data_IF_724149958427
#
_entry.id   IF_724149958427
#
_cell.length_a   1.000
_cell.length_b   1.000
_cell.length_c   1.000
_cell.angle_alpha   90.00
_cell.angle_beta   90.00
_cell.angle_gamma   90.00
#
_symmetry.space_group_name_H-M   'P 1'
#
loop_
_entity.id
_entity.type
_entity.pdbx_description
1 polymer ?
#
# COMPACT_ATOMS: atom_id res chain seq x y z
N UNK A 1 -1.24 -15.15 -39.79
CA UNK A 1 0.06 -16.19 -39.51
C UNK A 1 0.20 -15.42 -37.97
N UNK A 2 0.52 -16.12 -37.05
CA UNK A 2 1.09 -15.35 -35.81
C UNK A 2 2.85 -15.60 -35.42
N UNK A 3 2.81 -13.97 -35.22
CA UNK A 3 4.74 -14.10 -35.56
C UNK A 3 4.88 -14.40 -33.97
N UNK A 4 5.86 -15.43 -33.77
CA UNK A 4 7.25 -15.42 -32.15
C UNK A 4 7.94 -14.23 -32.17
N UNK A 5 7.29 -13.85 -30.95
CA UNK A 5 7.73 -12.44 -30.34
C UNK A 5 9.53 -11.91 -30.86
N UNK A 6 10.21 -13.51 -30.49
CA UNK A 6 11.70 -12.62 -31.31
C UNK A 6 12.15 -12.77 -32.65
N UNK A 7 10.44 -12.13 -33.41
CA UNK A 7 11.04 -12.08 -34.47
C UNK A 7 10.42 -10.70 -35.26
N UNK A 8 9.40 -10.42 -34.31
CA UNK A 8 8.88 -9.01 -34.25
C UNK A 8 9.36 -8.18 -35.14
N UNK A 9 10.85 -7.72 -34.65
CA UNK A 9 11.66 -6.59 -35.35
C UNK A 9 12.08 -7.14 -36.58
N UNK A 10 11.57 -7.87 -37.20
CA UNK A 10 12.28 -8.00 -38.74
C UNK A 10 10.51 -7.83 -39.56
N UNK A 11 10.19 -7.19 -38.71
CA UNK A 11 8.51 -6.88 -39.56
C UNK A 11 8.19 -5.22 -38.61
N UNK A 12 9.50 -4.85 -38.47
CA UNK A 12 9.47 -2.96 -38.45
C UNK A 12 8.08 -2.06 -39.53
N UNK A 13 7.67 -1.38 -39.34
CA UNK A 13 6.52 -0.90 -39.91
C UNK A 13 5.42 -1.89 -40.53
N UNK A 14 5.33 -3.09 -40.28
CA UNK A 14 4.30 -3.90 -40.51
C UNK A 14 3.02 -4.35 -40.11
N UNK A 15 2.04 -5.05 -40.25
CA UNK A 15 1.04 -5.48 -39.55
C UNK A 15 1.26 -6.80 -39.37
N UNK A 16 1.06 -7.29 -37.88
CA UNK A 16 1.57 -8.70 -37.47
C UNK A 16 0.45 -9.29 -36.41
N UNK A 17 -0.27 -10.49 -36.54
CA UNK A 17 -0.18 -11.08 -35.33
C UNK A 17 0.73 -11.74 -34.05
N UNK A 18 0.06 -10.75 -33.17
CA UNK A 18 1.08 -11.89 -31.91
C UNK A 18 0.24 -11.93 -30.71
N UNK A 19 0.65 -13.39 -30.13
CA UNK A 19 0.37 -13.82 -29.20
C UNK A 19 1.61 -13.92 -28.09
N UNK A 20 0.79 -14.00 -26.69
CA UNK A 20 1.89 -13.66 -25.43
C UNK A 20 1.20 -13.92 -24.63
N UNK A 21 2.24 -14.49 -23.07
CA UNK A 21 2.26 -14.01 -21.70
C UNK A 21 1.90 -12.42 -21.32
N UNK A 22 0.55 -11.80 -20.54
CA UNK A 22 0.99 -10.53 -20.18
C UNK A 22 1.38 -10.64 -18.77
N UNK A 23 2.38 -10.24 -18.57
CA UNK A 23 3.79 -9.97 -17.22
C UNK A 23 3.35 -8.82 -16.65
N UNK A 24 2.83 -7.41 -17.16
CA UNK A 24 2.69 -6.23 -16.05
C UNK A 24 2.03 -5.95 -17.39
N UNK A 25 1.23 -4.42 -16.79
CA UNK A 25 -0.03 -3.88 -17.22
C UNK A 25 0.11 -2.61 -16.74
N UNK A 26 -0.34 -1.24 -17.42
CA UNK A 26 -0.62 0.23 -16.30
C UNK A 26 -1.51 0.42 -16.38
N UNK A 27 -2.15 0.82 -15.34
CA UNK A 27 -3.62 1.66 -15.95
C UNK A 27 -3.54 2.54 -16.84
N UNK A 28 -5.17 2.59 -17.32
CA UNK A 28 -5.52 3.06 -18.08
C UNK A 28 -4.81 4.85 -18.03
N UNK A 29 -4.44 5.57 -19.30
CA UNK A 29 -3.73 7.01 -18.91
C UNK A 29 -4.29 7.99 -20.25
N UNK A 30 -4.77 9.25 -20.16
CA UNK A 30 -5.37 10.37 -21.14
C UNK A 30 -4.39 10.34 -22.03
N UNK A 31 -4.07 9.82 -23.26
CA UNK A 31 -2.90 10.20 -23.97
C UNK A 31 -2.95 11.95 -24.04
N UNK A 32 -1.94 12.48 -25.46
CA UNK A 32 -2.08 14.26 -25.44
C UNK A 32 -3.41 14.16 -26.68
N UNK A 33 -3.87 13.28 -27.09
CA UNK A 33 -4.71 13.51 -28.45
C UNK A 33 -5.78 12.88 -28.02
N UNK A 34 -7.11 12.24 -28.49
CA UNK A 34 -8.76 12.13 -27.76
C UNK A 34 -8.48 10.46 -27.45
N UNK A 35 -7.78 10.13 -27.57
CA UNK A 35 -7.12 8.68 -27.11
C UNK A 35 -6.99 8.23 -25.25
N UNK A 36 -7.42 7.08 -25.24
CA UNK A 36 -6.58 6.85 -23.83
C UNK A 36 -5.59 5.15 -24.03
N UNK A 37 -4.98 5.17 -23.64
CA UNK A 37 -3.56 4.10 -23.57
C UNK A 37 -3.52 3.60 -22.14
N UNK A 38 -3.45 1.80 -22.81
CA UNK A 38 -2.39 1.07 -21.99
C UNK A 38 -1.67 0.17 -22.13
N UNK A 39 -0.66 0.15 -21.56
CA UNK A 39 0.75 -0.55 -22.36
C UNK A 39 0.65 -1.68 -21.26
N UNK A 40 1.02 -2.85 -22.13
CA UNK A 40 1.29 -4.34 -21.59
C UNK A 40 2.59 -4.66 -22.03
N UNK A 41 3.03 -5.69 -20.86
CA UNK A 41 4.72 -6.44 -21.49
C UNK A 41 4.46 -7.82 -21.80
N UNK A 42 4.64 -8.51 -22.73
CA UNK A 42 4.29 -9.81 -22.95
C UNK A 42 5.42 -10.11 -23.14
N UNK A 43 5.25 -11.64 -22.76
CA UNK A 43 6.60 -12.87 -23.55
C UNK A 43 5.97 -13.88 -23.80
N UNK A 44 6.46 -14.70 -24.96
CA UNK A 44 6.44 -15.95 -24.86
C UNK A 44 7.79 -16.91 -24.87
N UNK A 45 7.45 -18.20 -25.31
CA UNK A 45 8.68 -19.59 -25.02
C UNK A 45 9.67 -19.05 -26.01
N UNK A 46 9.52 -17.76 -27.15
CA UNK A 46 10.72 -17.48 -28.15
C UNK A 46 11.06 -16.73 -27.25
N UNK A 47 10.78 -15.70 -26.44
CA UNK A 47 11.17 -14.08 -25.81
C UNK A 47 10.91 -13.89 -24.24
N UNK A 48 11.27 -14.60 -23.57
CA UNK A 48 10.64 -14.70 -22.09
C UNK A 48 12.23 -13.69 -21.09
N UNK A 49 12.93 -13.30 -21.59
CA UNK A 49 14.29 -12.49 -21.03
C UNK A 49 14.05 -11.23 -20.95
N UNK A 50 13.28 -10.65 -22.13
CA UNK A 50 13.12 -8.96 -22.11
C UNK A 50 11.72 -8.92 -22.93
N UNK A 51 10.73 -8.71 -22.05
CA UNK A 51 9.14 -8.89 -22.34
C UNK A 51 8.89 -7.60 -23.18
N UNK A 52 8.30 -8.24 -24.01
CA UNK A 52 7.97 -6.78 -25.35
C UNK A 52 7.00 -5.58 -25.09
N UNK A 53 7.08 -4.47 -25.18
CA UNK A 53 5.80 -4.06 -25.11
C UNK A 53 5.04 -4.07 -25.83
N UNK A 54 3.68 -3.97 -25.63
CA UNK A 54 2.67 -3.80 -26.43
C UNK A 54 1.48 -2.47 -25.93
N UNK A 55 1.85 -1.42 -27.02
CA UNK A 55 0.52 -0.09 -26.63
C UNK A 55 -0.47 -0.47 -27.09
N UNK A 56 -1.61 -0.41 -26.38
CA UNK A 56 -3.21 -0.44 -26.56
C UNK A 56 -3.86 1.17 -26.37
N UNK A 57 -4.27 1.59 -27.89
CA UNK A 57 -5.02 2.76 -27.86
C UNK A 57 -6.53 2.66 -27.83
N UNK A 58 -7.49 3.23 -27.13
CA UNK A 58 -8.70 3.15 -27.44
C UNK A 58 -9.19 4.32 -27.09
N UNK A 59 -10.82 4.43 -27.44
CA UNK A 59 -11.65 5.88 -27.17
C UNK A 59 -11.91 6.17 -25.55
N UNK A 60 -12.44 4.94 -25.05
CA UNK A 60 -12.84 4.83 -23.69
C UNK A 60 -11.93 3.87 -23.38
N UNK A 61 -11.81 3.28 -21.81
CA UNK A 61 -11.35 3.10 -20.87
C UNK A 61 -11.79 1.56 -20.64
N UNK A 62 -13.30 1.01 -21.32
CA UNK A 62 -13.53 -0.29 -21.17
C UNK A 62 -13.19 -0.86 -22.26
N UNK A 63 -12.79 -0.19 -23.26
CA UNK A 63 -11.99 -1.26 -24.56
C UNK A 63 -10.87 -0.98 -24.72
N UNK A 64 -10.16 -0.72 -23.53
CA UNK A 64 -8.83 -1.37 -22.91
C UNK A 64 -8.89 -2.74 -22.18
N UNK A 65 -7.82 -3.45 -22.49
CA UNK A 65 -7.75 -4.57 -22.20
C UNK A 65 -7.63 -4.74 -20.83
N UNK A 66 -8.28 -5.31 -20.17
CA UNK A 66 -8.13 -5.64 -18.74
C UNK A 66 -7.71 -6.71 -18.18
N UNK A 67 -6.99 -7.22 -17.86
CA UNK A 67 -6.04 -8.18 -17.49
C UNK A 67 -6.36 -8.75 -16.12
N UNK A 68 -6.74 -9.85 -15.90
CA UNK A 68 -7.07 -10.27 -14.84
C UNK A 68 -6.17 -10.68 -14.05
N UNK A 69 -5.51 -11.50 -14.28
CA UNK A 69 -4.41 -12.18 -13.78
C UNK A 69 -2.71 -12.35 -14.34
N UNK A 70 -2.10 -12.34 -13.65
CA UNK A 70 -0.92 -12.53 -14.81
C UNK A 70 -0.15 -13.60 -14.61
N UNK A 71 0.10 -13.54 -16.39
CA UNK A 71 -0.02 -15.05 -17.02
C UNK A 71 -1.05 -15.12 -18.01
N UNK A 72 -2.25 -14.30 -17.82
CA UNK A 72 -2.80 -14.55 -19.04
C UNK A 72 -2.19 -14.21 -20.02
N UNK A 73 -3.27 -14.52 -21.28
CA UNK A 73 -2.59 -14.96 -22.84
C UNK A 73 -3.45 -13.83 -23.06
N UNK A 74 -2.79 -12.77 -24.13
CA UNK A 74 -3.32 -11.72 -25.18
C UNK A 74 -3.03 -12.13 -26.48
N UNK A 75 -4.31 -12.28 -27.09
CA UNK A 75 -3.72 -12.22 -28.73
C UNK A 75 -4.15 -10.90 -29.18
N UNK A 76 -3.22 -10.37 -29.65
CA UNK A 76 -3.10 -9.22 -30.77
C UNK A 76 -3.25 -9.14 -31.95
N UNK A 77 -4.31 -8.94 -32.80
CA UNK A 77 -4.36 -9.00 -34.37
C UNK A 77 -4.12 -7.93 -35.46
N UNK A 78 -3.00 -8.08 -36.28
CA UNK A 78 -2.93 -6.77 -36.88
C UNK A 78 -2.65 -5.39 -36.24
N UNK A 79 -1.51 -5.75 -35.13
CA UNK A 79 -0.91 -4.98 -34.51
C UNK A 79 0.17 -4.03 -35.43
N UNK A 80 0.86 -3.16 -35.23
CA UNK A 80 1.80 -2.36 -36.05
C UNK A 80 3.36 -2.70 -35.49
N UNK A 81 4.40 -2.82 -36.04
CA UNK A 81 5.64 -2.69 -35.12
C UNK A 81 6.19 -1.43 -35.51
N UNK A 82 6.84 -0.93 -34.42
CA UNK A 82 7.07 -0.16 -34.37
C UNK A 82 8.75 0.42 -33.26
N UNK A 83 9.23 0.88 -32.76
CA UNK A 83 10.24 1.43 -32.62
C UNK A 83 10.62 2.51 -30.98
N UNK A 84 10.38 2.45 -29.88
CA UNK A 84 10.02 3.92 -29.37
C UNK A 84 11.62 3.58 -28.23
N UNK A 85 12.07 4.44 -28.15
CA UNK A 85 13.31 4.43 -26.84
C UNK A 85 14.13 3.05 -27.30
N UNK A 86 14.33 2.68 -28.42
CA UNK A 86 15.54 2.31 -29.17
C UNK A 86 14.80 0.66 -29.14
N UNK A 87 13.62 0.33 -27.81
CA UNK A 87 12.94 -1.09 -28.32
C UNK A 87 12.13 -1.18 -28.90
N UNK A 88 11.94 -2.12 -29.83
CA UNK A 88 10.93 -2.67 -30.64
C UNK A 88 9.72 -3.02 -29.51
N UNK A 89 8.45 -2.89 -30.17
CA UNK A 89 7.13 -2.24 -29.48
C UNK A 89 6.12 -2.78 -30.92
N UNK A 90 5.06 -3.16 -30.22
CA UNK A 90 3.92 -3.41 -30.96
C UNK A 90 2.70 -2.45 -30.59
N UNK A 91 2.28 -1.94 -31.72
CA UNK A 91 0.84 -0.67 -31.30
C UNK A 91 -0.43 -1.42 -31.67
N UNK A 92 -0.98 -1.55 -30.90
CA UNK A 92 -2.43 -1.78 -31.50
C UNK A 92 -3.48 -0.38 -31.97
N UNK A 93 -4.21 -0.21 -33.12
CA UNK A 93 -4.85 0.77 -33.19
C UNK A 93 -6.17 0.61 -33.55
N UNK A 94 -7.35 1.33 -32.83
CA UNK A 94 -8.68 0.76 -32.57
C UNK A 94 -9.49 0.54 -33.89
N UNK A 95 -9.07 1.36 -35.46
CA UNK A 95 -9.51 1.49 -36.33
C UNK A 95 -9.60 0.03 -37.23
N UNK A 96 -8.49 -0.70 -36.95
CA UNK A 96 -7.83 -1.78 -37.71
C UNK A 96 -7.16 -3.02 -36.78
N UNK A 97 -6.59 -2.74 -35.47
CA UNK A 97 -6.33 -4.30 -34.94
C UNK A 97 -7.42 -4.74 -33.96
N UNK A 98 -7.34 -5.90 -33.34
CA UNK A 98 -8.32 -6.58 -32.44
C UNK A 98 -7.69 -7.30 -31.47
N UNK A 99 -8.49 -7.61 -30.68
CA UNK A 99 -7.68 -8.17 -28.82
C UNK A 99 -8.42 -9.66 -28.67
N UNK A 100 -8.02 -10.62 -27.80
CA UNK A 100 -8.82 -11.11 -27.04
C UNK A 100 -7.92 -11.79 -25.79
N UNK A 101 -8.21 -12.04 -24.82
CA UNK A 101 -7.84 -11.68 -23.63
C UNK A 101 -8.38 -13.49 -23.19
N UNK A 102 -7.07 -14.32 -22.82
CA UNK A 102 -7.55 -15.72 -22.23
C UNK A 102 -6.57 -15.49 -20.72
N UNK A 103 -7.87 -16.58 -20.02
CA UNK A 103 -7.12 -17.00 -18.86
C UNK A 103 -5.52 -17.91 -19.12
N UNK A 104 -5.00 -17.62 -17.89
CA UNK A 104 -3.47 -17.92 -18.41
C UNK A 104 -3.41 -19.60 -17.92
N UNK A 105 -2.32 -20.29 -16.90
CA UNK A 105 -1.89 -21.61 -16.57
C UNK A 105 -3.75 -22.29 -15.79
N UNK A 106 -4.34 -21.29 -15.15
CA UNK A 106 -5.83 -22.23 -14.39
C UNK A 106 -6.68 -22.08 -15.23
N UNK A 107 -6.54 -21.67 -16.74
CA UNK A 107 -7.81 -21.50 -17.75
C UNK A 107 -7.98 -23.11 -18.58
N UNK A 108 -8.63 -23.74 -17.98
CA UNK A 108 -9.60 -24.85 -18.41
C UNK A 108 -10.29 -24.89 -20.01
N UNK A 109 -10.84 -23.84 -19.93
CA UNK A 109 -11.58 -23.32 -21.78
C UNK A 109 -10.62 -22.27 -22.37
N UNK A 110 -10.87 -22.22 -23.44
CA UNK A 110 -10.08 -21.48 -24.89
C UNK A 110 -10.93 -20.69 -24.84
N UNK A 111 -11.76 -20.14 -24.37
CA UNK A 111 -12.77 -18.91 -24.45
C UNK A 111 -12.18 -17.77 -23.39
N UNK A 112 -12.14 -16.74 -24.97
CA UNK A 112 -11.33 -15.46 -23.88
C UNK A 112 -12.64 -14.64 -22.98
N UNK A 113 -12.30 -14.42 -22.08
CA UNK A 113 -12.93 -13.66 -21.09
C UNK A 113 -13.49 -11.80 -21.76
N UNK A 114 -12.21 -11.63 -22.42
CA UNK A 114 -12.36 -9.99 -22.54
C UNK A 114 -11.97 -9.99 -24.04
N UNK A 115 -12.99 -9.57 -25.26
CA UNK A 115 -12.67 -9.17 -26.78
C UNK A 115 -13.19 -8.09 -26.88
N UNK A 116 -12.24 -7.69 -27.89
CA UNK A 116 -12.65 -6.19 -28.91
C UNK A 116 -13.17 -6.44 -29.82
N UNK A 117 -14.55 -5.14 -30.23
CA UNK A 117 -14.70 -5.33 -31.32
C UNK A 117 -13.94 -6.12 -32.76
N UNK A 118 -14.69 -6.94 -33.18
CA UNK A 118 -14.14 -7.31 -34.95
C UNK A 118 -12.95 -8.92 -34.94
N UNK A 119 -12.95 -9.19 -33.33
CA UNK A 119 -11.82 -10.24 -33.53
C UNK A 119 -12.36 -11.54 -33.82
N UNK A 120 -11.59 -11.99 -34.26
CA UNK A 120 -12.08 -13.36 -35.15
C UNK A 120 -10.78 -14.38 -34.51
N UNK A 121 -11.15 -15.56 -34.13
CA UNK A 121 -10.17 -16.73 -33.46
C UNK A 121 -10.41 -17.48 -34.83
N UNK A 122 -8.65 -18.05 -34.82
CA UNK A 122 -8.63 -18.73 -36.05
C UNK A 122 -8.18 -20.48 -35.08
N UNK A 123 -8.45 -21.24 -35.90
CA UNK A 123 -8.10 -23.07 -34.84
C UNK A 123 -6.78 -23.00 -34.50
N UNK A 124 -5.71 -22.21 -35.18
CA UNK A 124 -4.12 -22.17 -35.01
C UNK A 124 -3.91 -21.51 -33.88
N UNK A 125 -4.87 -20.73 -33.82
CA UNK A 125 -4.14 -19.46 -32.47
C UNK A 125 -5.05 -20.29 -31.32
N UNK A 126 -5.62 -21.45 -31.35
CA UNK A 126 -6.05 -22.20 -29.99
C UNK A 126 -4.38 -23.19 -30.01
N UNK A 127 -3.75 -23.39 -30.97
CA UNK A 127 -2.98 -24.37 -30.58
C UNK A 127 -1.78 -23.80 -30.12
N UNK A 128 -1.48 -22.39 -30.54
CA UNK A 128 -0.60 -21.83 -29.55
C UNK A 128 -1.09 -21.20 -28.12
N UNK A 129 -2.44 -20.82 -28.15
CA UNK A 129 -2.62 -20.82 -26.38
C UNK A 129 -2.69 -21.76 -25.48
N UNK A 130 -3.29 -22.81 -25.94
CA UNK A 130 -2.55 -24.53 -25.45
C UNK A 130 -1.39 -24.62 -25.17
N UNK A 131 -0.34 -24.63 -26.12
CA UNK A 131 1.10 -24.27 -26.11
C UNK A 131 1.78 -23.56 -25.13
N UNK A 132 1.15 -22.37 -24.78
CA UNK A 132 1.58 -21.16 -24.03
C UNK A 132 0.85 -21.67 -22.48
N UNK A 133 0.31 -22.04 -22.59
CA UNK A 133 -0.85 -22.50 -20.99
C UNK A 133 0.64 -23.81 -20.82
N UNK A 134 0.63 -24.71 -21.41
CA UNK A 134 1.67 -25.84 -21.28
C UNK A 134 3.40 -25.32 -20.70
N UNK A 135 3.55 -24.56 -21.15
CA UNK A 135 4.56 -23.90 -21.20
C UNK A 135 4.84 -23.10 -19.46
N UNK A 136 3.56 -21.99 -19.16
CA UNK A 136 3.72 -21.91 -17.98
C UNK A 136 3.76 -22.50 -16.69
N UNK A 137 2.93 -23.90 -17.10
CA UNK A 137 3.28 -24.31 -15.59
C UNK A 137 4.57 -24.36 -15.75
N UNK A 138 5.63 -25.12 -16.41
CA UNK A 138 7.18 -24.95 -16.10
C UNK A 138 7.85 -23.57 -15.69
N UNK A 139 7.27 -22.46 -16.25
CA UNK A 139 8.04 -21.40 -16.70
C UNK A 139 7.46 -20.48 -15.01
N UNK A 140 9.10 -20.96 -14.37
CA UNK A 140 9.39 -19.73 -13.70
C UNK A 140 10.01 -17.93 -13.99
N UNK A 141 9.25 -17.22 -13.81
CA UNK A 141 10.31 -15.57 -13.86
C UNK A 141 10.98 -15.48 -12.73
N UNK A 142 12.21 -16.07 -13.03
CA UNK A 142 13.05 -15.53 -12.65
C UNK A 142 13.52 -14.04 -12.10
N UNK A 143 12.94 -13.20 -10.90
CA UNK A 143 13.00 -12.40 -10.63
C UNK A 143 14.10 -12.06 -9.49
N UNK A 144 14.90 -11.24 -9.27
CA UNK A 144 15.71 -10.29 -8.19
C UNK A 144 14.64 -10.14 -7.21
N UNK A 145 14.64 -11.23 -6.27
CA UNK A 145 13.67 -10.88 -5.07
C UNK A 145 14.24 -9.55 -4.16
N UNK A 146 15.91 -9.22 -4.10
CA UNK A 146 16.25 -7.95 -3.94
C UNK A 146 16.00 -6.89 -4.09
N UNK A 147 15.11 -6.64 -5.67
CA UNK A 147 14.46 -5.52 -6.37
C UNK A 147 13.15 -5.31 -5.53
N UNK A 148 12.54 -5.97 -4.56
CA UNK A 148 11.33 -5.80 -3.46
C UNK A 148 11.77 -5.51 -1.87
N UNK A 149 12.28 -4.70 -1.62
CA UNK A 149 12.32 -4.69 -0.56
C UNK A 149 11.03 -5.18 0.69
N UNK A 150 10.81 -5.20 1.88
CA UNK A 150 9.85 -5.36 2.50
C UNK A 150 9.64 -3.84 3.21
N UNK A 151 8.62 -3.71 4.01
CA UNK A 151 8.13 -2.78 4.52
C UNK A 151 8.95 -2.17 5.59
N UNK A 152 9.59 -3.04 6.27
CA UNK A 152 10.29 -3.08 7.44
C UNK A 152 12.37 -2.14 6.97
N UNK A 153 12.10 -2.14 5.83
CA UNK A 153 13.39 -2.16 4.95
C UNK A 153 13.20 -0.51 4.06
N UNK A 154 12.42 -0.07 4.07
CA UNK A 154 11.24 0.91 3.14
C UNK A 154 12.86 2.16 3.93
N UNK A 155 13.58 3.24 2.77
CA UNK A 155 14.13 3.98 3.34
C UNK A 155 13.80 4.95 2.36
N UNK A 156 14.04 6.52 2.71
CA UNK A 156 13.98 7.80 1.65
C UNK A 156 14.45 7.60 0.34
N UNK A 157 14.02 6.78 -0.90
CA UNK A 157 14.04 6.91 -2.06
C UNK A 157 12.88 7.62 -2.57
N UNK A 158 13.15 7.89 -3.78
CA UNK A 158 11.93 8.30 -4.59
C UNK A 158 11.09 7.27 -5.73
N UNK A 159 11.57 6.30 -5.81
CA UNK A 159 10.94 4.77 -6.38
C UNK A 159 11.09 3.99 -5.50
N UNK A 160 10.12 3.00 -5.18
CA UNK A 160 10.17 1.63 -5.09
C UNK A 160 9.53 0.93 -5.89
N UNK A 161 9.71 -0.49 -5.46
CA UNK A 161 9.22 -1.78 -5.82
C UNK A 161 8.89 -2.54 -5.32
N UNK A 162 7.05 -3.08 -4.26
CA UNK A 162 6.52 -3.82 -3.57
C UNK A 162 6.17 -5.04 -3.82
N UNK A 163 6.02 -5.95 -3.10
CA UNK A 163 5.38 -7.41 -3.29
C UNK A 163 4.65 -7.26 -2.09
N UNK A 164 3.20 -6.87 -1.85
CA UNK A 164 2.13 -6.60 -0.71
C UNK A 164 0.86 -7.51 -1.06
N UNK A 165 0.33 -7.65 -0.41
CA UNK A 165 -0.72 -7.98 -0.54
C UNK A 165 -1.85 -6.68 -0.21
N UNK A 166 -3.08 -6.41 -1.23
CA UNK A 166 -4.07 -5.82 -1.14
C UNK A 166 -4.81 -6.26 -0.26
N UNK A 167 -5.45 -5.34 1.06
CA UNK A 167 -6.40 -5.25 2.05
C UNK A 167 -7.79 -4.76 1.92
N UNK A 168 -7.17 -3.74 1.42
CA UNK A 168 -8.78 -2.88 1.02
C UNK A 168 -8.70 -1.43 0.34
N UNK A 169 -9.65 -1.26 -0.59
CA UNK A 169 -9.96 -0.05 -1.61
C UNK A 169 -10.39 1.03 -1.27
N UNK A 170 -10.55 2.08 -1.20
CA UNK A 170 -11.46 3.01 -0.49
C UNK A 170 -11.43 4.25 -1.25
N UNK A 171 -12.98 5.26 -1.53
CA UNK A 171 -13.10 6.04 -2.44
C UNK A 171 -13.54 7.32 -1.28
N UNK A 172 -12.34 8.07 -1.21
CA UNK A 172 -12.26 9.18 -0.50
C UNK A 172 -13.37 10.58 -0.98
N UNK A 173 -13.79 11.27 -0.41
CA UNK A 173 -14.39 12.82 -0.84
C UNK A 173 -13.66 13.38 -1.59
N UNK A 174 -13.97 13.94 -2.72
CA UNK A 174 -12.81 14.35 -4.30
C UNK A 174 -12.54 13.73 -5.32
N UNK A 175 -13.10 12.31 -5.35
CA UNK A 175 -12.33 11.59 -5.93
C UNK A 175 -10.62 11.27 -5.87
N UNK A 176 -10.21 10.95 -4.76
CA UNK A 176 -8.82 10.63 -4.24
C UNK A 176 -9.26 9.06 -3.59
N UNK A 177 -8.54 8.34 -4.35
CA UNK A 177 -8.74 6.87 -4.12
C UNK A 177 -7.63 6.70 -3.29
N UNK A 178 -7.51 5.82 -2.67
CA UNK A 178 -6.58 5.08 -1.77
C UNK A 178 -7.07 3.61 -1.82
N UNK A 179 -5.49 2.84 -1.68
CA UNK A 179 -5.21 1.50 -1.49
C UNK A 179 -4.36 0.62 -0.45
N UNK A 180 -5.10 0.15 0.54
CA UNK A 180 -4.17 -0.64 1.75
C UNK A 180 -3.32 -1.66 1.33
N UNK A 181 -1.98 -1.50 1.38
CA UNK A 181 -0.88 -2.67 1.30
C UNK A 181 -0.58 -3.10 2.30
N UNK A 182 -0.49 -3.93 2.31
CA UNK A 182 0.66 -5.24 3.72
C UNK A 182 1.68 -5.55 3.26
N UNK A 183 2.77 -5.87 3.71
CA UNK A 183 3.43 -7.31 3.83
C UNK A 183 3.99 -8.26 4.75
N UNK A 184 3.43 -8.07 5.83
CA UNK A 184 3.86 -8.56 7.02
C UNK A 184 4.42 -8.15 8.40
N UNK A 185 5.54 -6.93 7.83
CA UNK A 185 6.39 -6.08 8.26
C UNK A 185 5.93 -4.77 8.96
N UNK A 186 6.99 -4.41 10.39
CA UNK A 186 6.93 -3.25 10.73
C UNK A 186 7.35 -2.36 9.60
N UNK A 187 6.81 -1.03 9.02
CA UNK A 187 7.70 0.18 8.98
C UNK A 187 8.64 0.91 9.96
N UNK A 188 9.88 1.38 9.59
CA UNK A 188 10.46 1.64 10.88
C UNK A 188 10.26 3.00 11.01
N UNK A 189 10.38 3.45 12.68
CA UNK A 189 10.01 4.61 13.35
C UNK A 189 10.43 5.59 12.52
N UNK A 190 9.61 6.77 11.94
CA UNK A 190 10.36 7.97 11.11
C UNK A 190 10.56 9.43 11.98
N UNK A 191 11.58 9.69 12.12
CA UNK A 191 11.67 10.94 12.76
C UNK A 191 10.67 12.15 11.87
N UNK A 192 9.82 12.98 13.30
CA UNK A 192 8.76 14.07 13.00
C UNK A 192 9.58 15.42 12.82
N UNK A 193 9.44 15.89 11.63
CA UNK A 193 9.82 17.20 11.44
C UNK A 193 9.09 18.30 11.05
N UNK A 194 8.14 18.68 12.16
CA UNK A 194 7.56 19.64 12.56
C UNK A 194 7.78 20.35 13.68
N UNK A 195 7.57 21.84 13.82
CA UNK A 195 7.79 22.44 14.81
C UNK A 195 6.40 22.05 15.68
N UNK A 196 6.64 22.12 17.21
CA UNK A 196 5.28 22.02 18.25
C UNK A 196 4.48 22.95 18.17
N UNK A 197 5.07 24.30 18.08
CA UNK A 197 4.14 25.37 17.47
C UNK A 197 3.52 25.46 16.59
N UNK A 198 3.89 24.55 15.36
CA UNK A 198 3.25 24.85 13.86
C UNK A 198 2.20 23.54 14.29
N UNK A 199 2.68 22.53 14.80
CA UNK A 199 1.91 21.42 15.72
C UNK A 199 0.62 21.72 16.27
N UNK A 200 0.40 22.65 16.85
CA UNK A 200 -0.58 23.26 17.75
C UNK A 200 -1.67 23.97 17.01
N UNK A 201 -1.43 24.28 15.85
CA UNK A 201 -2.35 25.15 14.62
C UNK A 201 -2.73 23.80 13.93
N UNK A 202 -1.94 22.78 13.22
CA UNK A 202 -1.87 22.11 12.33
C UNK A 202 -1.16 20.76 13.11
N UNK A 203 -2.31 19.77 13.42
CA UNK A 203 -1.94 18.76 13.75
C UNK A 203 -1.54 17.67 13.10
N UNK A 204 -0.77 16.97 13.70
CA UNK A 204 -0.08 15.57 13.20
C UNK A 204 -1.52 14.83 12.65
N UNK A 205 -1.35 14.14 11.32
CA UNK A 205 -2.48 13.09 10.52
C UNK A 205 -2.82 12.18 11.71
N UNK A 206 -3.70 11.72 12.47
CA UNK A 206 -3.98 9.93 12.85
C UNK A 206 -3.70 9.13 11.37
N UNK A 207 -4.15 9.84 10.47
CA UNK A 207 -4.29 8.44 9.50
C UNK A 207 -4.04 9.38 7.87
N UNK A 208 -4.28 8.51 7.13
CA UNK A 208 -3.58 9.70 5.42
C UNK A 208 -5.03 10.15 4.75
N UNK A 209 -6.10 9.28 5.54
CA UNK A 209 -7.05 8.97 4.45
C UNK A 209 -7.84 10.54 4.72
N UNK A 210 -8.99 11.10 4.08
CA UNK A 210 -9.67 12.46 4.94
C UNK A 210 -10.83 11.85 5.33
N UNK A 211 -11.44 10.45 5.01
CA UNK A 211 -12.42 9.76 6.05
C UNK A 211 -12.02 9.06 6.71
N UNK A 212 -12.61 8.71 7.68
CA UNK A 212 -11.86 7.05 8.58
C UNK A 212 -12.84 6.34 8.06
N UNK A 213 -12.05 5.27 7.87
CA UNK A 213 -12.46 3.88 7.87
C UNK A 213 -13.21 3.58 8.99
N UNK A 214 -14.72 2.64 8.31
CA UNK A 214 -15.46 2.18 9.11
C UNK A 214 -15.08 0.90 10.02
N UNK A 215 -15.45 0.83 11.34
CA UNK A 215 -15.14 0.15 12.23
C UNK A 215 -15.35 -1.38 11.80
N UNK A 216 -16.14 -1.74 10.84
CA UNK A 216 -16.43 -2.78 10.46
C UNK A 216 -15.02 -3.35 9.29
N UNK A 217 -14.37 -2.15 8.51
CA UNK A 217 -13.95 -2.52 7.93
C UNK A 217 -12.48 -2.40 8.39
N UNK A 218 -12.33 -1.63 9.63
CA UNK A 218 -10.72 -1.86 10.28
C UNK A 218 -11.06 -2.79 11.03
N UNK A 219 -11.97 -3.67 11.29
CA UNK A 219 -11.46 -4.99 11.95
C UNK A 219 -11.47 -5.91 10.99
N UNK A 220 -11.58 -6.18 9.47
CA UNK A 220 -10.77 -6.58 8.69
C UNK A 220 -9.73 -7.00 8.11
N UNK A 221 -9.20 -5.86 8.46
CA UNK A 221 -7.52 -5.43 8.64
C UNK A 221 -6.61 -6.10 9.46
N UNK A 222 -5.46 -6.62 9.45
CA UNK A 222 -4.92 -7.07 9.62
C UNK A 222 -4.02 -6.37 11.30
N UNK A 223 -3.62 -6.74 12.52
CA UNK A 223 -3.91 -6.35 13.50
C UNK A 223 -2.36 -6.05 14.00
N UNK A 224 -1.37 -6.56 12.92
CA UNK A 224 0.25 -6.78 13.27
C UNK A 224 0.84 -6.09 12.02
N UNK A 225 1.86 -5.83 11.62
CA UNK A 225 2.78 -5.09 10.65
C UNK A 225 1.62 -3.48 10.46
N UNK A 226 2.74 -2.96 9.50
CA UNK A 226 2.24 -1.84 9.02
C UNK A 226 1.60 -1.80 8.05
N UNK A 227 0.26 -0.85 7.62
CA UNK A 227 -0.04 -0.94 6.52
C UNK A 227 0.04 0.40 5.73
N UNK A 228 0.23 0.05 4.65
CA UNK A 228 0.77 1.16 3.88
C UNK A 228 -0.08 1.99 2.84
N UNK A 229 -0.52 3.29 2.92
CA UNK A 229 -1.50 3.54 2.53
C UNK A 229 -1.10 4.30 0.97
N UNK A 230 -1.64 3.95 -0.67
CA UNK A 230 -1.15 4.66 -1.63
C UNK A 230 -2.50 5.03 -2.27
N UNK A 231 -1.86 6.42 -2.31
CA UNK A 231 -2.66 7.65 -2.89
C UNK A 231 -2.69 7.50 -4.03
N UNK A 232 -3.65 7.65 -5.39
CA UNK A 232 -3.84 7.81 -6.74
C UNK A 232 -3.76 9.15 -7.20
N UNK A 233 -2.28 9.32 -7.64
CA UNK A 233 -2.39 10.73 -8.70
C UNK A 233 -3.17 11.13 -9.83
N UNK A 234 -4.23 12.31 -9.38
CA UNK A 234 -5.15 12.88 -9.91
C UNK A 234 -5.10 12.62 -11.50
N UNK A 235 -4.56 12.79 -11.98
CA UNK A 235 -4.19 12.08 -13.39
C UNK A 235 -4.34 10.62 -13.88
N UNK A 236 -4.53 9.36 -13.05
CA UNK A 236 -4.53 7.89 -13.14
C UNK A 236 -5.95 7.45 -13.47
N UNK A 237 -6.54 7.00 -14.45
CA UNK A 237 -7.50 6.75 -14.47
C UNK A 237 -7.54 5.65 -13.98
N UNK A 238 -8.38 5.68 -12.87
CA UNK A 238 -8.64 4.80 -12.13
C UNK A 238 -9.95 4.04 -11.90
N UNK A 239 -10.27 3.92 -13.49
CA UNK A 239 -11.59 3.05 -13.56
C UNK A 239 -12.14 1.53 -13.26
N UNK A 240 -10.40 1.02 -13.51
CA UNK A 240 -10.55 -0.82 -13.40
C UNK A 240 -9.83 -1.10 -11.86
N UNK A 241 -9.66 0.28 -11.37
CA UNK A 241 -9.38 -0.22 -9.69
C UNK A 241 -9.61 -1.31 -8.84
N UNK A 242 -11.44 -1.24 -8.95
CA UNK A 242 -12.14 -2.35 -8.60
C UNK A 242 -11.86 -3.91 -8.92
N UNK A 243 -10.74 -3.89 -10.37
CA UNK A 243 -10.48 -4.82 -10.66
C UNK A 243 -9.15 -5.26 -9.50
N UNK A 244 -8.88 -4.68 -8.72
CA UNK A 244 -7.83 -5.55 -7.44
C UNK A 244 -8.68 -6.12 -6.49
N UNK A 245 -8.15 -7.06 -6.55
CA UNK A 245 -8.68 -8.41 -6.06
C UNK A 245 -8.34 -8.28 -4.38
N UNK A 246 -9.22 -7.55 -3.71
CA UNK A 246 -8.42 -7.41 -1.80
C UNK A 246 -8.74 -9.21 -1.62
N UNK A 247 -7.39 -9.64 -0.75
CA UNK A 247 -6.74 -10.47 -0.11
C UNK A 247 -5.16 -10.65 -1.04
N UNK A 248 -5.52 -10.41 -2.55
CA UNK A 248 -4.36 -10.79 -3.33
C UNK A 248 -3.29 -10.35 -3.27
N UNK A 249 -2.10 -10.99 -3.17
CA UNK A 249 -0.70 -10.79 -3.51
C UNK A 249 -0.23 -9.96 -4.99
N UNK A 250 0.30 -8.37 -5.03
CA UNK A 250 0.71 -8.09 -6.01
C UNK A 250 2.22 -7.44 -6.08
N UNK A 251 2.90 -7.75 -6.92
CA UNK A 251 4.12 -6.86 -7.17
C UNK A 251 3.65 -5.64 -8.11
N UNK A 252 3.98 -4.29 -7.46
CA UNK A 252 3.61 -2.75 -7.47
C UNK A 252 5.29 -2.29 -7.70
N UNK A 253 5.30 -1.81 -9.16
CA UNK A 253 6.84 -1.07 -9.42
C UNK A 253 6.74 0.26 -9.93
N UNK A 254 7.73 0.89 -9.23
CA UNK A 254 7.83 2.22 -9.51
C UNK A 254 6.46 3.30 -8.91
N UNK A 255 6.35 2.72 -7.88
CA UNK A 255 6.19 3.26 -6.72
C UNK A 255 6.96 4.38 -5.92
N UNK A 256 6.29 5.98 -6.23
CA UNK A 256 6.63 6.66 -5.92
C UNK A 256 6.48 6.87 -4.26
N UNK A 257 7.49 6.92 -3.41
CA UNK A 257 7.60 6.71 -1.98
C UNK A 257 7.69 8.29 -0.98
N UNK A 258 6.76 8.18 -0.09
CA UNK A 258 6.83 9.90 0.46
C UNK A 258 6.20 9.37 1.39
N UNK A 259 7.00 10.71 2.61
CA UNK A 259 6.95 10.85 4.10
C UNK A 259 5.50 12.37 4.60
N UNK A 260 4.69 11.54 5.21
CA UNK A 260 3.73 12.84 5.41
C UNK A 260 3.35 12.99 7.07
N UNK A 261 4.49 13.53 8.56
CA UNK A 261 3.60 14.16 9.24
C UNK A 261 4.69 12.31 9.91
N UNK A 262 5.73 12.16 9.42
CA UNK A 262 6.01 10.85 10.09
C UNK A 262 5.26 9.39 9.44
N UNK A 263 4.34 9.62 8.76
CA UNK A 263 4.00 8.44 7.96
C UNK A 263 4.28 8.06 6.89
N UNK A 264 4.65 6.67 6.33
CA UNK A 264 4.87 6.15 4.96
C UNK A 264 3.52 6.46 4.09
N UNK A 265 3.98 7.12 3.24
CA UNK A 265 3.04 6.35 2.54
C UNK A 265 3.13 6.31 0.57
N UNK A 266 3.06 5.54 -0.09
CA UNK A 266 2.96 5.46 -1.38
C UNK A 266 1.91 6.48 -2.87
N UNK A 267 2.78 7.14 -3.82
CA UNK A 267 1.87 7.86 -4.73
C UNK A 267 1.67 6.85 -5.44
N UNK A 268 0.71 6.67 -6.58
CA UNK A 268 0.42 5.85 -7.14
C UNK A 268 0.15 6.63 -8.89
N UNK A 269 1.49 6.57 -9.72
CA UNK A 269 1.75 7.61 -10.64
C UNK A 269 1.67 7.12 -11.94
N UNK A 270 1.53 7.53 -13.47
CA UNK A 270 1.40 7.15 -14.34
C UNK A 270 2.48 5.93 -14.25
N UNK A 271 3.83 6.28 -13.84
CA UNK A 271 5.26 5.48 -13.83
C UNK A 271 4.56 3.62 -13.16
N UNK A 272 3.62 3.77 -12.16
CA UNK A 272 3.11 2.69 -11.69
C UNK A 272 2.35 1.77 -12.18
N UNK A 273 3.31 0.63 -12.04
CA UNK A 273 2.90 -0.94 -12.65
C UNK A 273 2.22 -1.62 -11.38
N UNK A 274 1.56 -2.45 -11.80
CA UNK A 274 1.33 -3.34 -11.37
C UNK A 274 0.66 -4.77 -12.02
N UNK A 275 1.60 -5.77 -11.08
CA UNK A 275 2.08 -7.67 -11.59
C UNK A 275 1.09 -7.85 -10.38
N UNK A 276 -0.09 -8.42 -10.93
CA UNK A 276 -0.76 -9.97 -9.92
C UNK A 276 0.76 -11.40 -9.92
N UNK A 277 0.18 -12.09 -8.68
CA UNK A 277 1.16 -12.73 -8.45
C UNK A 277 0.83 -14.12 -8.47
N UNK A 278 1.46 -14.98 -8.58
CA UNK A 278 1.15 -16.11 -8.66
C UNK A 278 0.98 -16.70 -7.17
N UNK A 279 0.02 -18.03 -6.68
CA UNK A 279 0.29 -18.10 -5.25
C UNK A 279 1.57 -18.91 -5.37
N UNK A 280 2.01 -19.26 -5.73
CA UNK A 280 3.55 -20.25 -5.63
C UNK A 280 4.74 -19.19 -6.08
N UNK A 281 4.73 -17.96 -6.07
CA UNK A 281 5.64 -17.27 -6.10
C UNK A 281 6.45 -17.82 -4.58
N UNK A 282 7.77 -17.86 -4.59
CA UNK A 282 8.47 -17.95 -3.62
C UNK A 282 8.47 -16.81 -2.89
N UNK A 283 8.91 -15.79 -3.29
CA UNK A 283 8.71 -14.39 -2.62
C UNK A 283 7.59 -14.11 -1.69
N UNK A 284 6.26 -15.04 -2.34
CA UNK A 284 4.90 -14.16 -1.95
C UNK A 284 4.85 -15.86 -0.38
N UNK A 285 5.31 -16.78 -1.04
CA UNK A 285 5.00 -17.65 -0.04
C UNK A 285 6.00 -17.53 1.34
N UNK A 286 7.42 -16.73 1.21
CA UNK A 286 8.17 -16.78 2.47
C UNK A 286 7.40 -15.11 3.25
N UNK A 287 6.88 -14.03 2.06
CA UNK A 287 6.40 -13.18 2.73
C UNK A 287 5.07 -13.36 3.98
N UNK A 288 4.02 -14.63 3.20
CA UNK A 288 2.94 -14.96 3.58
C UNK A 288 2.89 -15.61 5.34
N UNK A 289 4.69 -16.80 4.95
CA UNK A 289 5.29 -17.57 6.43
C UNK A 289 5.40 -16.39 7.13
N UNK A 290 6.23 -15.63 6.93
CA UNK A 290 7.02 -14.45 8.05
C UNK A 290 5.55 -13.39 8.68
N UNK A 291 4.71 -13.71 7.86
CA UNK A 291 3.36 -12.38 8.21
C UNK A 291 2.51 -13.62 9.30
N UNK A 292 2.44 -14.37 8.87
CA UNK A 292 1.99 -15.79 9.41
C UNK A 292 2.53 -15.82 11.17
N UNK A 293 3.87 -16.13 10.99
CA UNK A 293 4.75 -15.91 11.94
C UNK A 293 4.63 -14.99 13.26
N UNK A 294 4.35 -13.61 12.47
CA UNK A 294 4.34 -12.20 13.12
C UNK A 294 3.02 -12.31 13.65
N UNK A 295 2.29 -13.01 13.20
CA UNK A 295 0.78 -13.39 13.88
C UNK A 295 0.71 -14.39 15.01
N UNK A 296 1.76 -15.22 15.08
CA UNK A 296 2.04 -15.99 16.37
C UNK A 296 2.33 -15.09 17.43
N UNK A 297 3.67 -14.90 17.00
CA UNK A 297 4.38 -14.20 17.89
C UNK A 297 4.63 -12.78 17.78
N UNK A 298 4.61 -11.91 19.15
CA UNK A 298 4.23 -10.53 18.85
C UNK A 298 5.77 -9.94 19.85
N UNK A 299 6.80 -9.64 18.49
CA UNK A 299 7.86 -9.14 18.87
C UNK A 299 7.54 -7.03 18.72
N UNK A 300 7.85 -6.67 20.27
CA UNK A 300 7.62 -5.41 20.24
C UNK A 300 9.30 -4.85 20.13
N UNK A 301 9.31 -3.12 19.84
CA UNK A 301 10.46 -2.49 20.02
C UNK A 301 10.92 -2.54 21.58
N UNK A 302 11.78 -2.59 21.85
CA UNK A 302 12.06 -2.20 23.12
C UNK A 302 11.79 -1.16 24.35
N UNK A 303 11.21 -1.16 25.03
CA UNK A 303 10.41 -0.06 25.59
C UNK A 303 11.70 0.96 26.23
N UNK A 304 11.95 2.52 26.40
CA UNK A 304 12.88 2.89 27.10
C UNK A 304 12.13 2.78 28.65
N UNK A 305 13.29 2.50 29.46
CA UNK A 305 12.86 2.75 30.81
C UNK A 305 12.09 4.60 31.53
N UNK A 306 11.04 5.47 30.73
CA UNK A 306 10.71 6.40 30.94
C UNK A 306 9.68 6.54 31.66
N UNK A 307 8.69 5.28 31.28
CA UNK A 307 6.80 5.09 32.14
C UNK A 307 7.31 3.61 32.80
N UNK A 308 7.00 3.85 34.26
CA UNK A 308 6.71 2.68 34.88
C UNK A 308 5.05 2.42 34.72
N UNK A 309 4.41 1.23 34.55
CA UNK A 309 3.34 0.57 34.44
C UNK A 309 2.85 -0.15 35.16
N UNK A 310 1.76 0.50 36.74
CA UNK A 310 1.64 -0.26 37.47
C UNK A 310 0.92 -1.71 37.64
N UNK A 311 -0.63 -1.27 36.90
CA UNK A 311 -1.72 -2.47 36.09
C UNK A 311 -1.57 -3.79 35.72
N UNK A 312 -0.51 -3.74 35.06
CA UNK A 312 -0.25 -4.91 33.60
C UNK A 312 1.78 -5.22 33.83
N UNK A 313 1.84 -5.44 34.65
CA UNK A 313 3.46 -6.12 34.29
C UNK A 313 3.63 -7.25 33.40
N UNK A 314 2.63 -8.11 33.64
CA UNK A 314 2.81 -9.51 33.10
C UNK A 314 2.03 -10.01 31.97
N UNK A 315 1.38 -9.09 31.56
CA UNK A 315 0.10 -8.64 30.46
C UNK A 315 1.09 -8.59 29.31
N UNK A 316 1.23 -9.72 28.10
CA UNK A 316 1.47 -9.08 26.54
C UNK A 316 1.23 -7.88 25.77
N UNK A 317 1.65 -6.82 25.68
CA UNK A 317 1.63 -5.87 24.99
C UNK A 317 0.41 -6.12 24.30
N UNK A 318 -0.32 -4.44 23.66
CA UNK A 318 -0.99 -5.08 22.23
C UNK A 318 -0.70 -3.80 21.48
N UNK A 319 -1.00 -4.21 20.08
CA UNK A 319 -0.54 -2.64 19.25
C UNK A 319 -2.25 -2.01 18.99
N UNK A 320 -1.76 -0.87 18.48
CA UNK A 320 -3.05 0.21 18.76
C UNK A 320 -4.15 -0.59 17.93
N UNK A 321 -3.74 -1.15 16.81
CA UNK A 321 -4.89 -1.68 15.98
C UNK A 321 -5.63 -3.15 16.70
N UNK A 322 -5.32 -3.81 17.83
CA UNK A 322 -5.98 -4.06 18.53
C UNK A 322 -6.29 -3.86 19.24
N UNK A 323 -5.77 -2.39 19.61
CA UNK A 323 -7.15 -1.60 20.53
C UNK A 323 -8.22 -0.86 19.45
N UNK A 324 -7.67 -0.99 18.79
CA UNK A 324 -9.28 -0.08 17.89
C UNK A 324 -9.97 -0.94 17.10
N UNK A 325 -9.81 -2.63 17.07
CA UNK A 325 -10.55 -3.29 16.51
C UNK A 325 -11.05 -4.11 17.95
N UNK A 326 -10.83 -3.96 18.88
CA UNK A 326 -11.09 -5.06 20.28
C UNK A 326 -13.00 -4.98 19.90
N UNK A 327 -13.27 -6.11 20.34
CA UNK A 327 -14.71 -6.66 20.58
C UNK A 327 -15.24 -5.76 21.84
N UNK A 328 -14.48 -5.05 22.90
CA UNK A 328 -15.40 -4.63 24.08
C UNK A 328 -15.09 -3.00 24.03
N UNK A 329 -16.06 -2.26 24.11
CA UNK A 329 -16.33 -1.10 24.32
C UNK A 329 -15.15 -0.25 25.35
N UNK A 330 -15.25 -0.88 26.46
CA UNK A 330 -14.53 -0.82 27.64
C UNK A 330 -13.91 -1.96 28.09
N UNK A 331 -12.16 -1.78 27.85
CA UNK A 331 -11.42 -2.53 27.51
C UNK A 331 -10.07 -1.92 28.34
N UNK A 332 -9.37 -2.42 28.81
CA UNK A 332 -7.92 -2.03 29.27
C UNK A 332 -6.81 -2.81 28.69
N UNK A 333 -5.73 -1.85 28.29
CA UNK A 333 -5.03 -2.55 27.45
C UNK A 333 -3.05 -1.86 27.78
N UNK A 334 -2.59 -3.01 27.54
CA UNK A 334 -1.00 -2.35 27.87
C UNK A 334 -0.36 -2.47 26.45
N UNK A 335 0.26 -1.18 25.95
CA UNK A 335 0.37 -0.96 24.47
C UNK A 335 2.31 -0.76 24.70
N UNK A 336 3.01 -0.70 23.88
CA UNK A 336 4.32 -0.24 23.59
C UNK A 336 4.04 0.76 22.30
N UNK A 337 4.42 2.34 22.45
CA UNK A 337 4.08 3.31 21.52
C UNK A 337 5.00 4.50 21.59
N UNK A 338 4.93 5.39 20.53
CA UNK A 338 5.59 6.51 20.64
C UNK A 338 4.75 7.72 20.85
N UNK A 339 4.62 8.63 21.67
CA UNK A 339 4.27 10.01 21.77
C UNK A 339 4.61 10.98 20.56
N UNK A 340 3.84 11.11 19.73
CA UNK A 340 4.11 11.66 18.45
C UNK A 340 3.41 13.29 18.44
N UNK A 341 2.57 13.80 19.68
CA UNK A 341 2.27 15.06 19.58
C UNK A 341 1.35 14.90 20.97
N UNK A 342 1.63 16.36 21.85
CA UNK A 342 0.75 16.23 22.66
C UNK A 342 0.63 18.29 22.49
N UNK A 343 -1.01 18.04 22.85
CA UNK A 343 -1.94 19.05 22.85
C UNK A 343 -2.45 19.38 24.15
N UNK A 344 -2.29 20.34 25.17
CA UNK A 344 -2.66 21.08 25.84
C UNK A 344 -4.00 21.64 26.00
N UNK A 345 -4.86 21.01 27.10
CA UNK A 345 -6.62 21.03 26.93
C UNK A 345 -7.03 22.76 27.09
N UNK A 346 -6.19 23.18 27.58
CA UNK A 346 -6.59 24.72 27.59
C UNK A 346 -6.84 25.25 26.04
N UNK A 347 -6.58 24.53 24.98
CA UNK A 347 -6.60 24.98 23.80
C UNK A 347 -8.20 23.87 22.55
N UNK A 348 -7.95 23.16 23.37
CA UNK A 348 -9.25 22.16 22.87
C UNK A 348 -10.79 22.36 23.15
N UNK A 349 -11.43 22.47 23.91
CA UNK A 349 -12.41 23.28 24.24
C UNK A 349 -13.22 23.31 25.51
N UNK A 350 -14.41 24.27 25.87
CA UNK A 350 -15.00 25.14 26.50
C UNK A 350 -16.48 23.86 27.59
N UNK A 351 -16.18 22.73 27.34
CA UNK A 351 -16.75 22.16 28.71
C UNK A 351 -16.36 20.75 28.75
N UNK A 352 -16.45 20.60 30.14
CA UNK A 352 -16.81 19.11 31.37
C UNK A 352 -15.50 18.14 30.80
N UNK A 353 -14.61 17.77 32.00
CA UNK A 353 -13.47 17.14 32.67
C UNK A 353 -12.42 17.78 32.97
N UNK A 354 -11.61 17.08 33.94
CA UNK A 354 -10.66 17.31 34.34
C UNK A 354 -8.88 17.18 33.76
N UNK A 355 -9.36 17.18 32.27
CA UNK A 355 -8.36 16.87 31.41
C UNK A 355 -7.47 17.61 31.91
N UNK A 356 -6.11 17.12 31.53
CA UNK A 356 -4.83 18.51 31.52
C UNK A 356 -4.50 18.21 30.04
N UNK A 357 -4.40 17.46 29.28
CA UNK A 357 -3.87 17.18 27.74
C UNK A 357 -4.28 16.29 27.03
N UNK A 358 -3.63 16.40 25.07
CA UNK A 358 -4.08 15.07 24.89
C UNK A 358 -2.97 14.77 24.28
N UNK A 359 -2.51 13.33 24.17
CA UNK A 359 -1.28 12.94 23.37
C UNK A 359 -1.59 12.13 21.88
N UNK A 360 -1.03 12.45 20.85
CA UNK A 360 -1.42 11.67 20.33
C UNK A 360 -0.20 10.53 20.13
N UNK A 361 -0.55 9.27 20.01
CA UNK A 361 0.21 7.76 20.18
C UNK A 361 0.29 7.34 19.15
N UNK A 362 1.65 6.48 19.21
CA UNK A 362 1.75 5.94 17.66
C UNK A 362 2.34 4.74 17.87
N UNK A 363 1.97 3.37 17.36
CA UNK A 363 2.57 2.36 16.63
C UNK A 363 2.92 1.93 15.41
N UNK A 364 3.58 1.01 14.94
CA UNK A 364 3.40 0.73 13.82
C UNK A 364 2.42 0.02 12.66
N UNK A 365 1.36 0.34 13.55
CA UNK A 365 0.28 -0.44 12.60
C UNK A 365 -1.07 0.83 12.86
N UNK A 366 -1.03 1.81 14.01
CA UNK A 366 -2.22 3.06 13.83
C UNK A 366 -1.69 4.10 14.76
N UNK A 367 -2.42 5.31 14.45
CA UNK A 367 -2.41 6.24 15.29
C UNK A 367 -3.57 6.36 16.28
N UNK A 368 -3.44 6.90 17.55
CA UNK A 368 -4.77 7.53 18.15
C UNK A 368 -4.62 8.23 19.00
N UNK A 369 -5.38 9.02 19.69
CA UNK A 369 -5.63 10.16 20.58
C UNK A 369 -6.00 9.46 21.77
N UNK A 370 -5.11 10.35 23.17
CA UNK A 370 -5.00 9.30 24.18
C UNK A 370 -5.69 10.78 25.07
N UNK A 371 -6.45 11.01 26.29
CA UNK A 371 -6.54 11.74 27.23
C UNK A 371 -5.34 11.37 28.50
N UNK A 372 -4.89 12.45 29.12
CA UNK A 372 -4.19 12.31 30.59
C UNK A 372 -4.95 13.51 31.77
N UNK A 373 -5.13 12.87 32.83
CA UNK A 373 -5.86 13.67 33.90
C UNK A 373 -4.95 14.64 34.45
N UNK A 374 -3.79 14.31 34.96
CA UNK A 374 -2.66 14.88 35.85
C UNK A 374 -1.95 15.80 34.89
N UNK A 375 -1.42 16.82 36.03
CA UNK A 375 -0.79 18.43 34.84
C UNK A 375 0.74 18.20 35.52
N UNK A 376 1.30 17.44 36.11
CA UNK A 376 3.13 17.72 36.30
C UNK A 376 3.79 16.61 36.10
N UNK A 377 4.17 16.46 34.95
CA UNK A 377 4.98 15.80 33.83
C UNK A 377 5.94 17.09 33.09
N UNK A 378 7.23 16.52 33.07
CA UNK A 378 7.81 16.93 31.99
C UNK A 378 8.38 16.00 30.42
N UNK A 379 7.15 16.49 29.89
CA UNK A 379 6.73 15.38 28.98
C UNK A 379 7.81 15.60 27.51
N UNK A 380 8.62 16.81 27.44
CA UNK A 380 9.71 17.32 26.57
C UNK A 380 10.61 15.42 26.50
N UNK A 381 10.88 14.70 26.99
CA UNK A 381 11.50 13.39 26.95
C UNK A 381 11.04 12.51 25.93
N UNK A 382 9.07 12.37 26.21
CA UNK A 382 8.24 11.40 25.67
C UNK A 382 8.66 12.01 24.00
N UNK A 383 8.34 13.32 24.23
CA UNK A 383 8.33 13.42 22.34
C UNK A 383 9.98 13.72 21.78
N UNK A 384 10.82 13.19 22.29
CA UNK A 384 12.08 13.20 22.41
C UNK A 384 13.05 14.60 21.80
N UNK A 385 13.00 15.32 23.05
CA UNK A 385 13.37 16.70 22.85
C UNK A 385 14.64 16.64 23.24
N UNK A 386 15.87 17.03 23.02
CA UNK A 386 16.67 17.12 23.96
C UNK A 386 16.38 18.71 24.48
N UNK A 387 16.54 19.02 26.06
CA UNK A 387 16.67 20.51 26.38
C UNK A 387 17.83 20.90 26.04
N UNK A 388 19.01 20.76 25.27
CA UNK A 388 19.98 21.77 24.99
C UNK A 388 19.94 22.59 23.61
N UNK A 389 18.87 22.08 23.07
CA UNK A 389 18.48 22.93 21.55
C UNK A 389 18.04 24.22 21.67
N UNK A 390 17.57 24.60 22.06
CA UNK A 390 16.91 25.88 22.34
C UNK A 390 18.30 26.97 22.64
N UNK A 391 18.62 26.97 22.11
CA UNK A 391 20.39 28.14 21.77
C UNK A 391 19.28 29.25 20.43
N UNK A 392 19.18 30.04 21.11
CA UNK A 392 18.59 31.69 20.54
C UNK A 392 19.34 32.34 19.35
N UNK A 393 18.62 31.50 18.10
CA UNK A 393 19.20 31.99 16.62
C UNK A 393 19.58 30.61 15.99
N UNK A 394 19.21 29.93 15.96
CA UNK A 394 19.77 28.62 14.80
C UNK A 394 18.56 27.63 14.42
N UNK A 395 18.74 27.78 12.89
CA UNK A 395 17.71 26.82 12.13
C UNK A 395 16.39 25.87 12.68
N UNK A 396 15.15 25.99 11.67
CA UNK A 396 14.00 26.28 12.48
C UNK A 396 13.44 24.53 12.26
N UNK A 397 14.24 23.45 11.92
CA UNK A 397 13.50 21.87 11.71
C UNK A 397 14.67 20.83 12.51
N UNK A 398 14.16 21.00 14.12
CA UNK A 398 14.72 20.24 14.56
C UNK A 398 14.02 18.54 14.97
N UNK A 399 14.46 17.72 13.90
CA UNK A 399 13.72 16.33 13.27
C UNK A 399 13.59 15.72 14.78
N UNK A 400 12.71 15.48 15.40
CA UNK A 400 12.35 14.82 16.41
C UNK A 400 12.03 13.14 16.14
N UNK A 401 13.01 12.71 17.29
CA UNK A 401 12.70 10.86 16.73
C UNK A 401 12.20 10.25 18.60
N UNK A 402 10.75 10.85 18.89
CA UNK A 402 10.07 10.00 19.98
C UNK A 402 10.82 8.57 20.60
N UNK A 403 11.25 8.57 22.07
CA UNK A 403 11.01 7.23 22.18
C UNK A 403 10.18 5.89 22.62
N UNK A 404 10.48 4.74 22.21
CA UNK A 404 9.21 3.85 22.30
C UNK A 404 9.25 3.93 24.05
N UNK A 405 7.71 4.16 24.59
CA UNK A 405 7.53 3.85 26.22
C UNK A 405 6.25 2.86 26.01
N UNK A 406 6.16 2.27 27.17
CA UNK A 406 5.02 1.40 27.84
C UNK A 406 3.63 2.02 28.48
N UNK A 407 3.04 2.07 28.30
CA UNK A 407 1.49 2.88 28.55
C UNK A 407 0.64 2.04 28.90
N UNK A 408 -0.59 2.48 29.98
CA UNK A 408 -1.79 1.41 30.07
C UNK A 408 -2.91 2.32 29.42
N UNK A 409 -3.73 2.04 28.66
CA UNK A 409 -4.73 2.71 27.88
C UNK A 409 -5.81 1.97 28.28
N UNK A 410 -6.81 2.83 28.63
CA UNK A 410 -8.77 2.46 29.31
C UNK A 410 -9.59 3.06 28.32
N UNK A 411 -10.22 2.31 27.70
CA UNK A 411 -11.28 2.88 26.35
C UNK A 411 -12.21 3.20 27.25
N UNK A 412 -13.40 4.31 27.10
CA UNK A 412 -14.44 4.39 27.55
C UNK A 412 -15.52 5.40 26.77
N UNK A 413 -16.62 5.55 26.83
CA UNK A 413 -17.66 6.27 25.83
C UNK A 413 -17.79 7.62 26.70
N UNK A 414 -18.70 8.38 25.58
CA UNK A 414 -18.86 9.36 26.29
C UNK A 414 -20.52 9.80 25.90
N UNK A 415 -21.12 8.83 25.72
CA UNK A 415 -22.57 8.79 25.35
C UNK A 415 -23.05 7.20 25.31
N UNK A 416 -24.24 6.66 25.78
CA UNK A 416 -24.66 5.46 25.66
C UNK A 416 -25.72 5.67 24.31
N UNK A 417 -25.85 6.92 23.92
CA UNK A 417 -26.52 6.41 22.65
C UNK A 417 -25.72 6.01 21.12
N UNK A 418 -24.38 6.64 21.32
CA UNK A 418 -23.48 5.88 20.03
C UNK A 418 -22.32 5.78 21.15
N UNK A 419 -22.47 4.91 21.46
CA UNK A 419 -20.90 4.22 22.45
C UNK A 419 -19.60 3.56 22.11
N UNK A 420 -20.32 3.06 20.35
CA UNK A 420 -18.98 3.17 19.33
C UNK A 420 -18.12 4.35 18.83
N UNK A 421 -19.16 5.23 18.20
CA UNK A 421 -18.38 6.82 17.77
C UNK A 421 -17.82 7.70 18.98
N UNK A 422 -18.42 7.67 19.85
CA UNK A 422 -17.94 8.53 21.39
C UNK A 422 -17.02 7.68 21.88
N UNK A 423 -16.20 6.30 21.46
CA UNK A 423 -15.35 5.78 22.00
C UNK A 423 -13.63 6.69 22.16
N UNK A 424 -13.32 6.76 22.90
CA UNK A 424 -12.26 7.19 23.62
C UNK A 424 -11.05 6.77 24.53
N UNK A 425 -9.87 7.32 24.64
CA UNK A 425 -8.77 6.68 24.83
C UNK A 425 -8.10 7.38 26.19
N UNK A 426 -7.85 7.20 27.44
CA UNK A 426 -7.04 7.31 28.38
C UNK A 426 -5.64 7.01 28.78
N UNK A 427 -4.80 7.53 28.92
CA UNK A 427 -3.88 6.84 29.35
C UNK A 427 -4.28 6.90 30.97
N UNK A 428 -3.98 5.78 32.20
CA UNK A 428 -3.94 5.47 33.26
C UNK A 428 -2.92 4.60 33.88
N UNK A 429 -2.76 5.08 35.53
CA UNK A 429 -1.92 3.93 35.73
C UNK A 429 -0.22 3.76 35.24
N UNK A 430 0.07 4.46 34.72
CA UNK A 430 1.73 5.15 33.86
C UNK A 430 2.29 5.93 34.32
N UNK A 431 3.23 6.23 35.32
CA UNK A 431 3.80 7.08 35.95
C UNK A 431 5.68 7.29 35.30
N UNK A 432 5.29 8.39 35.18
CA UNK A 432 7.12 8.63 34.22
C UNK A 432 7.65 8.83 35.24
N UNK A 433 8.93 8.30 35.03
CA UNK A 433 9.99 8.18 35.78
C UNK A 433 11.10 9.52 35.75
N UNK A 434 11.20 10.37 36.67
CA UNK A 434 12.63 10.84 36.43
C UNK A 434 13.91 10.36 36.61
N UNK A 435 14.82 10.70 35.98
CA UNK A 435 15.63 9.83 36.71
C UNK A 435 16.38 10.31 37.63
N UNK A 436 16.57 9.75 38.86
CA UNK A 436 17.24 9.61 39.91
C UNK A 436 18.75 10.02 40.04
N UNK A 437 18.65 10.98 39.87
CA UNK A 437 20.34 12.12 39.89
C UNK A 437 21.45 11.15 40.91
#
# INVERSE_FOLDING_TARGET
>A
MVVPLRNVSRYLNRKVDVIGVVMETTFAKKTKGTDFCCSLRIIDETHHSFSMAANVFATNTESLPLVTAVGDIIKLSLVVVGTFNGEVNVTYRKNISSFALYKGKDGDILDPYQVSPNFFLRDEDKIIIDKLRKWLVNFQLCEDSSKFPMLRELKEETFINLACKILHHSEAAKDERLMFVWDGTDTQPNGICSNIEDELNHPLPLQLEPLSLSRAILCTLPTVGSILRIVFEKDVQNSHFHLLTIGNWVKITYLRLKLYGGLWHGVFTLQTKVRYISKEDQLIVERQRMADERMADLNFPEPLPITAVNHCNHVTPNTLMSVLTHSEVVAIFKCIVRVVAIIPFAKICSSTGNYSMRLTLEDSTARIHANVMEEDVNLNRLLGVSEGNCRIGGEKDTTRNPPWVCVCLKSYYLSEDDIWGTRNFRVFDTKILEDTS
#
